data_IF_359338998466
#
_entry.id   IF_359338998466
#
_cell.length_a   1.000
_cell.length_b   1.000
_cell.length_c   1.000
_cell.angle_alpha   90.00
_cell.angle_beta   90.00
_cell.angle_gamma   90.00
#
_symmetry.space_group_name_H-M   'P 1'
#
loop_
_entity.id
_entity.type
_entity.pdbx_description
1 polymer ?
#
# COMPACT_ATOMS: atom_id res chain seq x y z
N UNK A 1 -7.35 -35.36 -4.68
CA UNK A 1 -7.02 -33.90 -4.97
C UNK A 1 -8.02 -32.91 -5.13
N UNK A 2 -6.89 -31.63 -4.31
CA UNK A 2 -7.83 -30.76 -3.08
C UNK A 2 -7.96 -29.82 -4.75
N UNK A 3 -9.53 -29.39 -4.78
CA UNK A 3 -9.58 -28.99 -5.97
C UNK A 3 -8.85 -27.02 -5.95
N UNK A 4 -8.40 -26.58 -7.20
CA UNK A 4 -7.97 -25.73 -7.02
C UNK A 4 -8.78 -24.88 -6.33
N UNK A 5 -8.07 -24.24 -5.16
CA UNK A 5 -8.98 -23.09 -4.45
C UNK A 5 -9.75 -22.12 -5.06
N UNK A 6 -10.74 -21.72 -5.25
CA UNK A 6 -11.17 -20.60 -6.29
C UNK A 6 -10.66 -19.59 -5.64
N UNK A 7 -10.15 -18.68 -6.08
CA UNK A 7 -9.49 -17.07 -6.20
C UNK A 7 -10.70 -16.45 -5.73
N UNK A 8 -10.84 -15.59 -5.15
CA UNK A 8 -12.58 -14.70 -5.31
C UNK A 8 -12.17 -13.04 -6.28
N UNK A 9 -12.53 -13.20 -7.72
CA UNK A 9 -12.29 -12.32 -8.50
C UNK A 9 -12.40 -10.90 -7.81
N UNK A 10 -13.42 -10.49 -6.96
CA UNK A 10 -13.85 -9.06 -6.83
C UNK A 10 -12.55 -8.30 -6.02
N UNK A 11 -11.74 -8.98 -5.03
CA UNK A 11 -10.36 -9.10 -4.17
C UNK A 11 -9.64 -8.47 -5.28
N UNK A 12 -9.23 -9.88 -5.90
CA UNK A 12 -8.08 -9.18 -7.01
C UNK A 12 -8.37 -7.64 -8.06
N UNK A 13 -9.64 -7.75 -8.31
CA UNK A 13 -9.84 -7.03 -9.49
C UNK A 13 -10.26 -5.15 -8.28
N UNK A 14 -10.61 -5.72 -7.25
CA UNK A 14 -10.69 -4.17 -5.98
C UNK A 14 -8.79 -3.81 -5.97
N UNK A 15 -8.24 -4.80 -5.78
CA UNK A 15 -6.41 -4.70 -6.19
C UNK A 15 -5.62 -4.06 -6.99
N UNK A 16 -6.32 -4.15 -8.44
CA UNK A 16 -6.33 -3.52 -9.23
C UNK A 16 -6.21 -2.48 -9.62
N UNK A 17 -8.03 -1.97 -9.36
CA UNK A 17 -8.10 -1.18 -9.04
C UNK A 17 -7.24 0.34 -8.44
N UNK A 18 -6.82 -0.12 -7.12
CA UNK A 18 -6.19 0.46 -6.11
C UNK A 18 -4.88 0.55 -6.86
N UNK A 19 -3.82 -0.05 -6.89
CA UNK A 19 -3.09 -0.06 -7.44
C UNK A 19 -2.85 0.96 -8.80
N UNK A 20 -3.22 0.58 -9.55
CA UNK A 20 -3.54 1.52 -10.82
C UNK A 20 -3.76 2.79 -10.49
N UNK A 21 -4.73 3.02 -9.30
CA UNK A 21 -5.27 4.40 -8.75
C UNK A 21 -3.73 5.07 -8.02
N UNK A 22 -3.02 4.42 -7.59
CA UNK A 22 -1.94 4.38 -6.59
C UNK A 22 -0.83 5.05 -7.92
N UNK A 23 -0.51 4.01 -8.78
CA UNK A 23 0.26 4.46 -10.08
C UNK A 23 -0.06 6.07 -11.14
N UNK A 24 -1.84 6.17 -11.02
CA UNK A 24 -2.40 7.37 -11.82
C UNK A 24 -2.00 8.68 -10.58
N UNK A 25 -2.32 8.52 -9.44
CA UNK A 25 -1.17 9.34 -8.69
C UNK A 25 -0.05 9.99 -8.67
N UNK A 26 0.91 9.07 -8.98
CA UNK A 26 2.22 9.16 -8.48
C UNK A 26 2.70 9.90 -10.22
N UNK A 27 2.44 9.24 -11.07
CA UNK A 27 2.22 10.41 -12.60
C UNK A 27 1.86 11.66 -12.86
N UNK A 28 0.55 11.67 -12.20
CA UNK A 28 0.08 13.35 -11.70
C UNK A 28 0.99 14.02 -11.01
N UNK A 29 1.35 13.45 -10.17
CA UNK A 29 2.11 14.47 -9.00
C UNK A 29 3.97 14.32 -9.89
N UNK A 30 4.35 13.24 -10.51
CA UNK A 30 5.49 13.81 -11.23
C UNK A 30 5.77 14.67 -12.11
N UNK A 31 4.19 14.59 -12.98
CA UNK A 31 3.98 15.69 -13.80
C UNK A 31 3.94 16.78 -13.61
N UNK A 32 3.39 17.43 -12.17
CA UNK A 32 3.47 18.39 -11.84
C UNK A 32 4.83 18.95 -11.35
N UNK A 33 5.41 17.85 -10.57
CA UNK A 33 6.54 18.27 -9.49
C UNK A 33 7.89 18.08 -10.88
N UNK A 34 8.09 18.04 -12.22
CA UNK A 34 9.07 18.00 -12.90
C UNK A 34 9.11 18.76 -14.20
N UNK A 35 7.47 19.09 -14.54
CA UNK A 35 7.50 19.75 -15.86
C UNK A 35 6.43 20.79 -15.25
N UNK A 36 5.58 20.78 -14.09
CA UNK A 36 4.72 22.16 -14.07
C UNK A 36 3.54 21.91 -14.95
N UNK A 37 3.38 20.67 -15.37
CA UNK A 37 1.87 20.14 -15.43
C UNK A 37 0.30 19.43 -14.70
N UNK A 38 -0.28 20.75 -14.28
CA UNK A 38 -1.35 20.33 -13.10
C UNK A 38 -2.09 19.49 -14.21
N UNK A 39 -2.61 18.54 -14.44
CA UNK A 39 -3.65 17.99 -14.79
C UNK A 39 -4.28 17.23 -13.86
N UNK A 40 -5.76 17.74 -13.79
CA UNK A 40 -6.61 17.57 -12.75
C UNK A 40 -6.40 17.35 -10.93
N UNK A 41 -5.35 17.79 -10.70
CA UNK A 41 -4.44 17.87 -9.85
C UNK A 41 -5.11 18.01 -8.55
N UNK A 42 -6.12 19.42 -9.05
CA UNK A 42 -6.63 20.12 -8.09
C UNK A 42 -8.37 19.87 -7.90
N UNK A 43 -8.55 18.37 -8.50
CA UNK A 43 -10.13 18.14 -8.26
C UNK A 43 -10.06 17.08 -7.17
N UNK A 44 -11.31 17.08 -6.47
CA UNK A 44 -11.61 16.43 -5.16
C UNK A 44 -11.66 15.21 -5.72
N UNK A 45 -11.77 14.21 -6.41
CA UNK A 45 -11.60 13.16 -7.17
C UNK A 45 -10.18 13.01 -6.43
N UNK A 46 -9.33 13.63 -7.29
CA UNK A 46 -8.05 13.14 -7.73
C UNK A 46 -7.31 13.12 -5.97
N UNK A 47 -7.55 14.23 -5.03
CA UNK A 47 -6.83 14.70 -3.98
C UNK A 47 -7.69 13.34 -2.80
N UNK A 48 -9.21 13.25 -3.12
CA UNK A 48 -9.77 12.08 -2.42
C UNK A 48 -8.81 10.06 -2.48
N UNK A 49 -8.33 9.90 -3.76
CA UNK A 49 -7.66 9.24 -4.04
C UNK A 49 -6.31 8.94 -3.44
N UNK A 50 -5.47 10.01 -3.54
CA UNK A 50 -4.21 10.33 -3.06
C UNK A 50 -4.15 10.31 -2.15
N UNK A 51 -4.89 10.86 -0.71
CA UNK A 51 -5.21 11.18 0.69
C UNK A 51 -5.81 9.76 0.93
N UNK A 52 -6.52 8.74 0.43
CA UNK A 52 -7.02 7.84 1.08
C UNK A 52 -7.22 6.46 0.22
N UNK A 53 -6.53 6.55 -1.30
CA UNK A 53 -5.78 5.05 -2.07
C UNK A 53 -5.41 4.09 -1.32
N UNK A 54 -3.81 4.60 -0.55
CA UNK A 54 -3.19 4.14 0.51
C UNK A 54 -4.04 3.28 1.42
N UNK A 55 -4.82 3.95 2.33
CA UNK A 55 -5.88 3.00 3.21
C UNK A 55 -6.65 1.78 2.46
N UNK A 56 -7.33 2.14 1.79
CA UNK A 56 -7.78 1.10 0.71
C UNK A 56 -6.82 0.17 0.54
N UNK A 57 -5.55 0.31 0.13
CA UNK A 57 -4.83 -0.83 0.04
C UNK A 57 -4.42 -1.58 1.13
N UNK A 58 -4.64 -0.86 2.36
CA UNK A 58 -3.92 -1.75 3.32
C UNK A 58 -4.72 -2.71 3.96
N UNK A 59 -6.33 -1.67 3.71
CA UNK A 59 -7.86 -2.44 4.15
C UNK A 59 -7.80 -3.96 3.42
N UNK A 60 -7.85 -3.69 2.28
CA UNK A 60 -7.63 -4.51 1.12
C UNK A 60 -6.44 -6.13 1.54
N UNK A 61 -5.27 -5.68 1.37
CA UNK A 61 -4.51 -6.34 2.31
C UNK A 61 -4.54 -6.81 3.56
N UNK A 62 -5.32 -6.51 4.58
CA UNK A 62 -5.95 -7.03 5.52
C UNK A 62 -7.08 -8.14 5.45
N UNK A 63 -7.78 -7.68 4.46
CA UNK A 63 -8.83 -8.84 3.78
C UNK A 63 -8.34 -9.88 3.12
N UNK A 64 -6.94 -9.54 2.45
CA UNK A 64 -6.89 -10.92 1.51
C UNK A 64 -5.97 -11.83 2.32
N UNK A 65 -5.26 -11.33 4.11
CA UNK A 65 -4.24 -12.08 4.65
C UNK A 65 -5.20 -13.31 5.37
N UNK A 66 -6.58 -13.10 5.08
CA UNK A 66 -7.37 -13.88 6.36
C UNK A 66 -8.00 -14.84 5.32
N UNK A 67 -7.39 -14.91 4.06
CA UNK A 67 -8.07 -16.15 2.64
C UNK A 67 -6.36 -16.46 2.84
N UNK A 68 -4.99 -16.52 2.80
CA UNK A 68 -3.87 -16.62 2.17
C UNK A 68 -3.64 -17.88 3.38
N UNK A 69 -2.56 -18.98 3.24
CA UNK A 69 -2.31 -19.90 4.10
C UNK A 69 -0.49 -19.72 4.26
N UNK A 70 0.11 -18.46 3.27
CA UNK A 70 1.62 -18.69 3.95
C UNK A 70 1.77 -16.78 3.83
N UNK A 71 0.97 -16.22 4.77
CA UNK A 71 1.51 -14.62 4.96
C UNK A 71 2.56 -14.70 5.78
N UNK A 72 3.27 -15.34 6.24
CA UNK A 72 4.87 -14.88 6.74
C UNK A 72 5.66 -14.94 5.48
N UNK A 73 5.83 -15.78 4.45
CA UNK A 73 6.60 -16.13 3.65
C UNK A 73 6.75 -14.54 2.34
N UNK A 74 5.29 -14.72 2.43
CA UNK A 74 4.81 -13.40 1.71
C UNK A 74 5.48 -12.09 2.38
N UNK A 75 5.08 -12.20 3.68
CA UNK A 75 5.98 -10.91 4.49
C UNK A 75 7.14 -10.82 4.39
N UNK A 76 7.83 -11.83 4.48
CA UNK A 76 9.31 -11.31 4.06
C UNK A 76 9.58 -11.64 2.78
N UNK A 77 9.17 -11.98 1.63
CA UNK A 77 9.67 -10.73 0.45
C UNK A 77 9.22 -9.76 -0.12
N UNK A 78 7.63 -9.61 0.40
CA UNK A 78 7.30 -7.66 0.46
C UNK A 78 8.11 -7.20 1.22
N UNK A 79 8.78 -7.25 2.57
CA UNK A 79 9.25 -6.70 3.32
C UNK A 79 10.98 -6.79 2.77
N UNK A 80 11.51 -7.73 2.17
CA UNK A 80 12.29 -7.98 1.63
C UNK A 80 12.76 -6.65 -0.25
N UNK A 81 11.48 -6.63 -0.71
CA UNK A 81 11.14 -5.59 -1.74
C UNK A 81 11.42 -4.20 -1.19
N UNK A 82 10.72 -4.18 0.33
CA UNK A 82 10.68 -2.66 0.98
C UNK A 82 12.06 -2.27 1.09
N UNK A 83 13.21 -3.55 1.53
CA UNK A 83 14.42 -2.88 2.10
C UNK A 83 15.07 -2.63 0.74
N UNK A 84 15.11 -2.99 -0.07
CA UNK A 84 15.91 -3.08 -1.33
C UNK A 84 15.41 -1.90 -2.02
N UNK A 85 14.24 -1.30 -2.37
CA UNK A 85 13.59 -0.26 -2.67
C UNK A 85 14.25 1.35 -1.90
N UNK A 86 14.71 0.85 -0.16
CA UNK A 86 15.12 1.84 0.73
C UNK A 86 16.82 2.08 0.46
N UNK A 87 17.15 0.87 0.34
CA UNK A 87 18.93 0.63 -0.34
C UNK A 87 18.79 1.23 -1.58
N UNK A 88 18.09 1.21 -2.67
CA UNK A 88 18.40 1.66 -3.80
C UNK A 88 18.08 3.52 -4.12
N UNK A 89 17.15 4.04 -2.66
CA UNK A 89 16.62 5.76 -2.88
C UNK A 89 17.77 6.12 -2.06
N UNK A 90 18.26 5.31 -1.39
CA UNK A 90 19.62 5.42 -0.65
C UNK A 90 20.90 5.92 -1.05
N UNK A 91 21.32 4.27 -1.86
CA UNK A 91 22.09 4.79 -2.70
C UNK A 91 21.86 5.46 -4.00
N UNK A 92 21.19 6.22 -4.61
CA UNK A 92 20.30 7.14 -5.50
C UNK A 92 21.56 9.29 -4.71
N UNK A 93 20.77 9.20 -3.54
CA UNK A 93 21.78 9.91 -2.93
C UNK A 93 22.96 10.19 -2.47
N UNK A 94 23.38 9.01 -2.58
CA UNK A 94 25.14 8.83 -1.55
C UNK A 94 26.10 8.95 -2.87
N UNK A 95 25.46 8.18 -4.25
CA UNK A 95 26.16 8.57 -5.51
C UNK A 95 25.96 10.07 -5.82
N UNK A 96 24.87 11.15 -5.20
CA UNK A 96 24.37 12.13 -5.78
C UNK A 96 24.02 12.49 -6.40
N UNK A 97 22.91 11.07 -7.24
CA UNK A 97 22.07 11.29 -8.11
C UNK A 97 20.30 12.17 -7.80
N UNK A 98 20.59 12.74 -6.51
CA UNK A 98 18.98 12.69 -5.45
C UNK A 98 19.81 13.75 -4.27
N UNK A 99 18.78 14.90 -4.27
CA UNK A 99 19.22 15.44 -2.78
C UNK A 99 18.57 14.67 -1.70
N UNK A 100 17.84 13.54 -1.94
CA UNK A 100 17.24 13.46 -0.68
C UNK A 100 15.67 13.48 -0.78
N UNK A 101 15.11 13.81 -1.40
CA UNK A 101 13.56 14.15 -2.28
C UNK A 101 13.21 12.63 -2.27
N UNK A 102 13.43 12.03 -2.95
CA UNK A 102 13.22 10.44 -3.29
C UNK A 102 13.43 9.69 -1.95
N UNK A 103 13.82 9.50 -1.11
CA UNK A 103 14.30 8.38 -0.39
C UNK A 103 13.01 7.64 0.17
N UNK A 104 13.11 6.67 -0.03
CA UNK A 104 11.38 5.57 0.59
C UNK A 104 12.17 5.30 1.83
N UNK A 105 12.06 6.20 3.81
CA UNK A 105 12.35 5.64 4.64
C UNK A 105 11.42 4.63 5.13
N UNK A 106 10.29 4.37 4.85
CA UNK A 106 9.01 3.23 5.51
C UNK A 106 8.13 3.89 4.58
N UNK A 107 7.74 3.00 3.53
CA UNK A 107 6.69 3.11 2.89
C UNK A 107 5.74 1.82 3.11
N UNK A 108 4.58 1.52 1.97
CA UNK A 108 3.86 0.70 2.37
C UNK A 108 4.17 -0.24 2.14
N UNK A 109 5.41 -1.08 1.67
CA UNK A 109 5.52 -2.53 1.52
C UNK A 109 6.38 -2.67 2.43
N UNK A 110 7.01 -1.28 3.84
CA UNK A 110 6.95 -1.73 4.65
C UNK A 110 6.50 -2.07 5.99
N UNK A 111 5.72 -1.80 5.72
CA UNK A 111 4.21 -1.55 6.79
C UNK A 111 3.59 -2.92 6.41
N UNK A 112 3.00 -3.46 5.15
CA UNK A 112 2.23 -5.14 4.36
C UNK A 112 3.18 -6.06 4.85
N UNK A 113 4.70 -5.47 4.88
CA UNK A 113 5.87 -6.49 4.84
C UNK A 113 5.54 -7.04 6.61
N UNK A 114 5.48 -6.39 7.21
CA UNK A 114 5.20 -6.51 8.90
C UNK A 114 4.32 -6.78 9.25
N UNK A 115 3.14 -5.85 8.71
CA UNK A 115 1.86 -7.07 9.01
C UNK A 115 1.74 -8.55 8.90
N UNK A 116 1.80 -8.89 7.57
CA UNK A 116 1.84 -9.87 7.01
C UNK A 116 2.98 -10.74 7.88
N UNK A 117 4.13 -10.34 8.26
CA UNK A 117 5.21 -11.23 9.26
C UNK A 117 4.16 -11.07 10.64
N UNK A 118 3.52 -10.09 11.34
CA UNK A 118 2.98 -10.30 12.52
C UNK A 118 1.77 -11.08 12.56
N UNK A 119 1.64 -11.59 11.28
CA UNK A 119 -0.46 -12.37 10.82
C UNK A 119 -0.43 -13.74 11.79
N UNK A 120 0.92 -14.28 11.76
CA UNK A 120 0.42 -15.55 12.20
C UNK A 120 0.29 -15.32 14.06
N UNK A 121 1.19 -14.15 14.39
CA UNK A 121 0.22 -13.82 15.99
C UNK A 121 -1.03 -13.28 15.82
N UNK A 122 -1.30 -12.58 15.10
CA UNK A 122 -2.52 -11.42 15.26
C UNK A 122 -3.71 -12.66 14.92
N UNK A 123 -3.50 -13.54 13.97
CA UNK A 123 -4.78 -14.36 13.49
C UNK A 123 -5.08 -15.04 14.89
N UNK A 124 -4.17 -15.02 16.27
CA UNK A 124 -5.48 -16.15 17.10
C UNK A 124 -6.33 -15.03 17.66
N UNK A 125 -6.11 -13.70 17.32
CA UNK A 125 -7.24 -12.76 18.53
C UNK A 125 -8.37 -13.26 17.53
N UNK A 126 -9.41 -13.17 18.58
CA UNK A 126 -10.95 -13.30 17.95
C UNK A 126 -10.98 -12.01 17.27
N UNK A 127 -11.88 -12.08 16.07
CA UNK A 127 -12.63 -11.20 15.32
C UNK A 127 -12.93 -10.04 16.15
N UNK A 128 -13.63 -9.47 17.16
CA UNK A 128 -14.16 -8.64 17.98
C UNK A 128 -12.62 -8.24 19.14
N UNK A 129 -11.84 -8.66 19.14
CA UNK A 129 -10.64 -8.21 19.77
C UNK A 129 -9.78 -7.18 18.31
N UNK A 130 -9.80 -7.89 17.35
CA UNK A 130 -9.19 -7.17 15.99
C UNK A 130 -9.95 -5.83 15.79
N UNK A 131 -10.93 -5.36 16.15
CA UNK A 131 -11.68 -4.62 16.24
C UNK A 131 -11.27 -3.69 17.27
N UNK A 132 -11.52 -4.10 18.47
CA UNK A 132 -11.24 -3.41 19.77
C UNK A 132 -9.28 -3.07 19.60
N UNK A 133 -8.43 -3.11 19.01
CA UNK A 133 -7.05 -3.06 19.12
C UNK A 133 -7.17 -2.36 17.90
N UNK A 134 -8.11 -1.97 16.52
CA UNK A 134 -7.61 -2.01 15.15
C UNK A 134 -8.14 -0.06 15.80
N UNK A 135 -9.30 -0.26 15.83
CA UNK A 135 -9.64 0.79 16.46
C UNK A 135 -9.05 2.62 17.28
N UNK A 136 -8.38 1.96 18.39
CA UNK A 136 -7.74 2.64 19.06
C UNK A 136 -6.55 2.66 18.60
N UNK A 137 -6.32 1.88 17.57
CA UNK A 137 -4.81 2.30 16.54
C UNK A 137 -4.19 3.22 16.09
N UNK A 138 -5.62 2.95 15.27
CA UNK A 138 -6.00 3.92 14.24
C UNK A 138 -6.25 5.44 14.94
N UNK A 139 -6.76 5.59 16.17
CA UNK A 139 -6.90 7.02 16.30
C UNK A 139 -5.73 7.55 17.27
N UNK A 140 -4.84 6.76 17.83
CA UNK A 140 -3.91 7.11 18.19
C UNK A 140 -2.67 7.19 16.99
N UNK A 141 -2.96 6.61 16.00
CA UNK A 141 -2.07 7.49 14.66
C UNK A 141 -2.36 8.24 14.13
N UNK A 142 -3.90 8.88 14.17
CA UNK A 142 -3.93 10.14 13.65
C UNK A 142 -3.69 11.31 14.71
N UNK A 143 -3.61 10.78 15.94
CA UNK A 143 -3.06 11.74 17.08
C UNK A 143 -1.55 11.97 16.71
N UNK A 144 -0.74 10.86 16.65
CA UNK A 144 0.86 11.21 16.61
C UNK A 144 1.03 12.42 15.30
N UNK A 145 -0.03 12.06 14.57
CA UNK A 145 0.40 13.27 13.48
C UNK A 145 0.11 14.74 13.81
N UNK A 146 -0.70 14.78 15.00
CA UNK A 146 -0.84 16.41 15.51
C UNK A 146 0.29 16.82 15.98
N UNK A 147 1.65 16.00 16.59
CA UNK A 147 3.07 16.68 17.11
C UNK A 147 4.16 16.15 16.70
N UNK A 148 5.63 16.66 17.43
CA UNK A 148 6.72 16.14 16.80
C UNK A 148 7.38 15.52 18.11
N UNK A 149 8.30 14.56 17.94
CA UNK A 149 8.95 13.90 18.82
C UNK A 149 10.66 14.46 18.58
N UNK A 150 11.60 14.66 19.57
CA UNK A 150 13.04 14.18 19.24
C UNK A 150 13.87 13.33 18.72
N UNK A 151 13.61 12.11 19.10
CA UNK A 151 13.95 10.66 18.70
C UNK A 151 13.60 10.10 17.05
N UNK A 152 14.27 10.75 16.45
CA UNK A 152 14.31 10.71 14.96
C UNK A 152 13.83 8.96 14.12
N UNK A 153 14.54 8.17 15.20
CA UNK A 153 14.28 6.64 14.90
C UNK A 153 12.90 6.01 14.81
N UNK A 154 11.96 7.00 15.49
CA UNK A 154 10.68 6.39 16.20
C UNK A 154 9.52 6.34 14.99
N UNK A 155 10.28 7.07 13.73
CA UNK A 155 9.01 7.26 12.58
C UNK A 155 8.58 6.11 11.80
N UNK A 156 9.23 4.74 12.48
CA UNK A 156 7.92 3.65 12.07
C UNK A 156 7.08 3.19 12.82
N UNK A 157 7.04 4.00 13.67
CA UNK A 157 5.46 4.20 14.61
C UNK A 157 4.61 4.95 14.43
N UNK A 158 4.64 5.91 13.85
CA UNK A 158 3.97 7.04 13.17
C UNK A 158 4.69 8.22 13.36
N UNK A 159 5.66 8.50 15.01
CA UNK A 159 7.04 9.32 15.61
C UNK A 159 7.55 10.32 15.09
N UNK A 160 7.06 11.22 14.77
CA UNK A 160 8.27 11.92 13.31
C UNK A 160 8.76 13.03 13.89
N UNK A 161 10.59 13.22 13.76
CA UNK A 161 10.89 14.51 14.36
C UNK A 161 10.49 15.86 13.29
N UNK A 162 10.81 16.98 13.85
CA UNK A 162 10.84 18.07 12.56
C UNK A 162 11.91 17.94 11.73
N UNK A 163 11.31 18.06 10.45
CA UNK A 163 12.03 18.05 9.67
C UNK A 163 12.42 16.76 8.70
N UNK A 164 11.86 15.13 9.57
CA UNK A 164 11.48 14.22 8.67
C UNK A 164 10.30 14.07 7.17
N UNK A 165 10.89 13.89 6.10
CA UNK A 165 10.66 13.38 4.68
C UNK A 165 10.48 12.01 4.21
N UNK A 166 10.29 11.58 3.62
CA UNK A 166 10.37 9.97 2.90
C UNK A 166 9.06 10.62 1.46
N UNK A 167 9.80 9.60 0.49
CA UNK A 167 9.40 10.05 -0.71
C UNK A 167 7.65 8.81 -0.39
N UNK A 168 7.99 7.82 -0.05
CA UNK A 168 6.81 7.05 0.50
C UNK A 168 6.62 6.99 2.20
N UNK A 169 5.70 7.14 2.95
CA UNK A 169 5.41 7.05 4.52
C UNK A 169 4.17 6.49 4.39
N UNK A 170 4.32 5.28 5.46
CA UNK A 170 2.92 4.47 5.73
C UNK A 170 3.86 4.09 7.11
N UNK A 171 3.48 4.62 8.37
CA UNK A 171 4.16 3.82 9.65
C UNK A 171 2.80 3.10 10.19
N UNK A 172 3.55 2.04 11.19
CA UNK A 172 2.80 1.30 12.14
C UNK A 172 0.69 1.91 12.16
N UNK A 173 1.45 3.10 12.87
CA UNK A 173 -0.21 3.85 13.09
C UNK A 173 -0.33 4.91 12.51
N UNK A 174 -1.44 5.04 11.91
CA UNK A 174 -2.61 4.05 11.87
C UNK A 174 -2.89 3.05 11.35
N UNK A 175 -1.68 2.18 10.25
CA UNK A 175 -2.00 1.92 9.03
C UNK A 175 -2.62 0.32 9.58
N UNK A 176 -1.34 -0.35 10.37
CA UNK A 176 -1.83 -1.44 11.19
C UNK A 176 -2.95 -1.66 12.18
N UNK A 177 -4.52 -0.46 12.01
CA UNK A 177 -5.55 -0.51 12.84
C UNK A 177 -6.37 -0.78 11.77
N UNK A 178 -5.73 -0.01 10.71
CA UNK A 178 -6.36 -0.35 9.27
C UNK A 178 -6.25 -1.67 8.65
N UNK A 179 -5.25 -2.54 8.47
CA UNK A 179 -4.70 -3.73 7.81
C UNK A 179 -5.91 -4.51 9.17
N UNK A 180 -5.88 -4.41 10.10
CA UNK A 180 -6.64 -5.29 11.98
C UNK A 180 -7.97 -5.17 11.42
N UNK A 181 -8.42 -4.14 10.88
CA UNK A 181 -10.37 -3.77 10.72
C UNK A 181 -10.09 -4.47 8.85
N UNK A 182 -9.77 -4.40 8.40
CA UNK A 182 -9.35 -4.99 7.19
C UNK A 182 -9.60 -6.90 7.49
N UNK A 183 -8.84 -7.04 8.23
CA UNK A 183 -8.01 -8.16 8.37
C UNK A 183 -9.80 -8.78 9.40
N UNK A 184 -10.31 -7.78 10.31
CA UNK A 184 -11.68 -8.27 10.63
C UNK A 184 -12.89 -8.66 9.72
N UNK A 185 -13.17 -7.72 8.64
CA UNK A 185 -14.12 -7.57 7.43
C UNK A 185 -13.69 -9.02 6.18
N UNK A 186 -12.52 -9.47 6.28
CA UNK A 186 -12.04 -10.56 5.91
C UNK A 186 -12.74 -11.74 6.59
N UNK A 187 -12.39 -11.37 8.26
CA UNK A 187 -13.45 -12.91 8.86
C UNK A 187 -14.68 -13.01 9.15
N UNK A 188 -15.33 -11.76 8.81
CA UNK A 188 -16.74 -11.84 8.66
C UNK A 188 -17.61 -11.92 7.39
N UNK A 189 -17.25 -10.77 6.26
CA UNK A 189 -17.77 -11.02 5.34
C UNK A 189 -17.05 -12.06 4.31
N UNK A 190 -15.96 -12.47 4.33
CA UNK A 190 -14.99 -13.38 3.70
C UNK A 190 -15.29 -15.23 4.51
N UNK A 191 -15.87 -15.35 5.71
CA UNK A 191 -15.76 -16.35 6.63
C UNK A 191 -15.79 -17.51 5.43
N UNK A 192 -17.07 -17.81 4.69
CA UNK A 192 -16.84 -19.09 3.71
C UNK A 192 -15.67 -18.96 2.87
N UNK A 193 -14.71 -18.15 2.57
CA UNK A 193 -13.84 -17.78 1.11
C UNK A 193 -14.32 -18.44 -0.40
N UNK A 194 -16.00 -17.48 -0.08
CA UNK A 194 -16.48 -17.46 -1.26
C UNK A 194 -16.70 -16.05 -2.32
N UNK A 195 -17.09 -15.88 -3.32
CA UNK A 195 -17.06 -14.22 -4.26
C UNK A 195 -18.38 -14.14 -3.55
N UNK A 196 -18.52 -12.39 -2.89
CA UNK A 196 -19.98 -12.04 -2.56
C UNK A 196 -20.51 -11.41 -3.78
N UNK A 197 -20.02 -11.86 -4.70
CA UNK A 197 -20.75 -11.27 -6.14
C UNK A 197 -20.64 -12.17 -7.20
N UNK A 198 -21.30 -13.25 -6.64
CA UNK A 198 -21.64 -14.84 -7.56
C UNK A 198 -22.35 -14.55 -8.74
N UNK A 199 -23.37 -13.44 -8.74
CA UNK A 199 -24.32 -13.10 -10.17
C UNK A 199 -23.21 -12.36 -11.25
N UNK A 200 -22.00 -11.79 -10.58
CA UNK A 200 -21.60 -10.89 -11.35
C UNK A 200 -20.85 -12.07 -12.78
N UNK A 201 -19.98 -11.58 -14.03
CA UNK A 201 -20.02 -12.26 -15.03
C UNK A 201 -18.40 -11.74 -14.91
N UNK A 202 -17.43 -12.25 -13.79
CA UNK A 202 -16.29 -12.31 -13.90
C UNK A 202 -15.20 -12.70 -14.67
N UNK A 203 -15.95 -13.20 -16.06
CA UNK A 203 -15.03 -13.68 -17.24
C UNK A 203 -14.78 -12.34 -18.25
N UNK A 204 -16.12 -11.44 -17.88
CA UNK A 204 -15.89 -10.32 -18.84
C UNK A 204 -14.48 -9.56 -18.78
N UNK A 205 -13.86 -8.72 -20.23
CA UNK A 205 -12.90 -7.90 -20.44
C UNK A 205 -12.01 -7.34 -19.63
N UNK A 206 -13.25 -6.53 -18.60
CA UNK A 206 -12.54 -5.65 -17.78
C UNK A 206 -12.31 -5.58 -16.81
N UNK A 207 -13.33 -6.84 -15.99
CA UNK A 207 -12.80 -7.78 -14.85
C UNK A 207 -11.88 -8.12 -15.03
N UNK A 208 -11.61 -9.49 -16.03
CA UNK A 208 -10.14 -10.01 -16.80
C UNK A 208 -9.24 -9.31 -16.40
N UNK A 209 -9.13 -7.76 -16.83
CA UNK A 209 -8.14 -6.44 -17.00
C UNK A 209 -7.66 -6.13 -15.53
N UNK A 210 -8.93 -5.99 -14.49
CA UNK A 210 -8.66 -5.39 -12.84
C UNK A 210 -7.92 -6.62 -12.28
N UNK A 211 -8.47 -7.36 -12.83
CA UNK A 211 -8.03 -8.74 -11.58
C UNK A 211 -6.93 -9.28 -12.07
N UNK A 212 -6.51 -9.47 -13.20
CA UNK A 212 -4.38 -9.67 -13.97
C UNK A 212 -3.60 -8.32 -13.10
N UNK A 213 -4.02 -7.10 -12.94
CA UNK A 213 -3.78 -5.94 -12.17
C UNK A 213 -3.09 -6.04 -10.71
N UNK A 214 -4.07 -6.73 -10.76
CA UNK A 214 -4.29 -7.38 -9.00
C UNK A 214 -3.34 -8.57 -8.51
N UNK A 215 -3.26 -9.57 -9.34
CA UNK A 215 -2.78 -10.38 -9.48
C UNK A 215 -1.23 -9.70 -9.67
N UNK A 216 -1.13 -9.07 -10.22
CA UNK A 216 0.55 -8.16 -10.38
C UNK A 216 0.86 -7.21 -9.51
N UNK A 217 0.11 -6.84 -8.59
CA UNK A 217 -0.03 -5.88 -8.10
C UNK A 217 1.65 -5.19 -7.49
N UNK A 218 2.35 -6.45 -6.85
CA UNK A 218 3.38 -6.12 -6.18
C UNK A 218 4.53 -5.91 -7.05
N UNK A 219 4.71 -6.71 -8.58
CA UNK A 219 5.61 -6.21 -9.61
C UNK A 219 4.87 -4.89 -10.08
N UNK A 220 3.55 -4.44 -10.87
CA UNK A 220 3.49 -3.01 -10.85
C UNK A 220 3.89 -1.73 -9.74
N UNK A 221 3.88 -2.35 -8.35
CA UNK A 221 3.73 -1.28 -7.29
C UNK A 221 5.44 -1.44 -7.48
N UNK A 222 6.35 -2.26 -7.69
CA UNK A 222 7.82 -1.96 -7.92
C UNK A 222 8.36 -1.09 -9.28
N UNK A 223 7.39 -1.39 -10.15
CA UNK A 223 7.96 -0.90 -11.35
C UNK A 223 7.89 0.49 -11.45
N UNK A 224 6.41 0.46 -11.18
CA UNK A 224 6.02 2.11 -11.53
C UNK A 224 6.85 3.01 -11.33
N UNK A 225 7.11 3.61 -10.43
CA UNK A 225 8.04 4.75 -9.60
C UNK A 225 9.36 4.72 -10.74
N UNK A 226 10.38 3.58 -10.83
CA UNK A 226 11.02 4.09 -11.51
C UNK A 226 10.99 4.30 -12.92
N UNK A 227 9.67 3.56 -13.82
CA UNK A 227 9.69 3.90 -14.80
C UNK A 227 8.86 5.21 -15.66
N UNK A 228 7.60 5.74 -14.28
CA UNK A 228 6.82 6.86 -14.23
C UNK A 228 8.26 8.36 -14.21
N UNK A 229 9.32 8.19 -13.09
CA UNK A 229 10.23 9.09 -12.90
C UNK A 229 11.33 8.93 -14.42
N UNK A 230 11.56 7.78 -14.59
CA UNK A 230 12.47 7.93 -16.34
C UNK A 230 11.71 8.52 -17.18
N UNK A 231 10.33 8.04 -17.72
CA UNK A 231 10.10 8.80 -18.43
C UNK A 231 9.25 10.15 -18.45
N UNK A 232 9.13 10.44 -17.42
CA UNK A 232 9.19 12.03 -17.18
C UNK A 232 10.16 12.89 -17.68
N UNK A 233 11.34 12.43 -16.98
CA UNK A 233 12.71 12.80 -16.81
C UNK A 233 12.90 12.62 -18.41
N UNK A 234 12.61 11.35 -19.67
CA UNK A 234 12.71 11.93 -20.57
C UNK A 234 12.25 12.93 -21.33
N UNK A 235 10.68 13.00 -21.09
CA UNK A 235 9.94 14.20 -21.75
C UNK A 235 10.53 15.54 -21.03
N UNK A 236 11.04 15.93 -19.99
CA UNK A 236 11.91 17.06 -19.38
C UNK A 236 12.85 17.46 -20.20
N UNK A 237 13.23 16.07 -20.72
CA UNK A 237 14.90 16.48 -21.54
C UNK A 237 14.89 16.91 -22.86
N UNK A 238 13.49 16.72 -23.21
CA UNK A 238 12.98 16.82 -24.80
C UNK A 238 12.06 18.10 -24.93
N UNK A 239 12.00 19.06 -23.87
CA UNK A 239 11.50 20.27 -23.34
C UNK A 239 12.61 21.50 -23.41
#
# INVERSE_FOLDING_TARGET
MDAPKARIWELDAFRGIAILAVILVHLLFDLKYFLGVSLGYDSAVFQFVKQYGGVVFVVLSGICVTLGRRSFRRGLVVFGCAMAVTLVTLAMVWLGLDSGSVVVRFGVLHLLGIAMLLWPLLRRLPTWAMVAIGLPVVGLGYWFQTFHVSPGWLFPLGLTSAGFSSSDYFPLFPHLGWFLLGAALGRTAYREKRSLLPRVNAQCKPIRFFCWCGRMSLFLYLLHQPLLYGLVMILAALR
#
